data_IF_318469340703
#
_entry.id   IF_318469340703
#
_cell.length_a   1.000
_cell.length_b   1.000
_cell.length_c   1.000
_cell.angle_alpha   90.00
_cell.angle_beta   90.00
_cell.angle_gamma   90.00
#
_symmetry.space_group_name_H-M   'P 1'
#
loop_
_entity.id
_entity.type
_entity.pdbx_description
1 polymer ?
#
# COMPACT_ATOMS: atom_id res chain seq x y z
N UNK A 1 -3.91 22.16 17.31
CA UNK A 1 -4.49 21.24 18.28
C UNK A 1 -2.96 20.33 18.49
N UNK A 2 -3.43 19.10 19.78
CA UNK A 2 -1.93 18.71 19.42
C UNK A 2 -2.81 17.37 18.30
N UNK A 3 -1.62 16.60 17.67
CA UNK A 3 -2.13 15.81 16.95
C UNK A 3 -2.47 14.52 17.00
N UNK A 4 -3.67 13.92 17.03
CA UNK A 4 -4.17 12.69 17.70
C UNK A 4 -3.97 11.54 16.45
N UNK A 5 -2.51 10.95 17.05
CA UNK A 5 -2.57 9.71 15.80
C UNK A 5 -3.41 8.48 16.30
N UNK A 6 -3.44 7.60 15.24
CA UNK A 6 -3.98 6.30 15.57
C UNK A 6 -2.90 5.11 15.51
N UNK A 7 -2.93 4.58 15.91
CA UNK A 7 -2.31 3.30 15.72
C UNK A 7 -2.70 2.26 14.44
N UNK A 8 -1.67 1.89 13.70
CA UNK A 8 -1.89 1.10 12.58
C UNK A 8 -1.06 -0.30 12.62
N UNK A 9 -0.76 -0.74 13.85
CA UNK A 9 0.08 -1.77 14.18
C UNK A 9 1.78 -1.69 13.93
N UNK A 10 2.24 -2.19 14.25
CA UNK A 10 3.98 -2.41 13.42
C UNK A 10 4.50 -3.34 12.55
N UNK A 11 5.81 -3.32 12.49
CA UNK A 11 6.86 -4.07 11.38
C UNK A 11 7.78 -4.56 11.92
N UNK A 12 8.58 -5.45 11.63
CA UNK A 12 9.86 -5.70 12.14
C UNK A 12 10.75 -5.63 10.87
N UNK A 13 11.83 -4.84 11.29
CA UNK A 13 13.66 -4.83 10.18
C UNK A 13 14.45 -5.50 10.59
N UNK A 14 14.41 -6.96 10.76
CA UNK A 14 15.49 -7.64 11.38
C UNK A 14 17.19 -7.34 10.95
N UNK A 15 16.89 -6.83 9.23
CA UNK A 15 18.18 -6.75 9.00
C UNK A 15 18.47 -5.47 9.35
N UNK A 16 17.98 -4.32 9.91
CA UNK A 16 18.51 -3.08 10.90
C UNK A 16 18.20 -1.97 9.74
N UNK A 17 17.33 -2.29 8.63
CA UNK A 17 16.77 -1.54 8.00
C UNK A 17 15.03 -1.75 7.56
N UNK A 18 14.58 -0.07 7.71
CA UNK A 18 13.19 -0.18 7.26
C UNK A 18 13.38 0.78 5.86
N UNK A 19 11.94 -0.03 5.13
CA UNK A 19 11.86 0.56 3.82
C UNK A 19 10.29 1.07 3.70
N UNK A 20 9.87 2.37 3.13
CA UNK A 20 8.65 2.91 3.03
C UNK A 20 8.46 3.24 1.68
N UNK A 21 8.02 2.02 1.13
CA UNK A 21 7.59 2.35 -0.83
C UNK A 21 6.31 2.21 -1.22
N UNK A 22 6.75 2.44 -2.93
CA UNK A 22 5.31 1.96 -3.29
C UNK A 22 5.33 0.25 -3.73
N UNK A 23 3.42 0.51 -3.47
CA UNK A 23 3.16 -0.87 -3.24
C UNK A 23 3.20 -2.05 -5.03
N UNK A 24 2.78 -0.81 -5.99
CA UNK A 24 2.69 -1.03 -7.51
C UNK A 24 4.28 -1.92 -7.70
N UNK A 25 5.06 -1.07 -7.15
CA UNK A 25 6.64 -1.20 -7.79
C UNK A 25 7.84 -1.99 -7.00
N UNK A 26 7.53 -2.69 -5.52
CA UNK A 26 8.28 -2.92 -4.85
C UNK A 26 8.86 -4.32 -5.29
N UNK A 27 8.20 -4.73 -6.33
CA UNK A 27 8.63 -6.36 -6.45
C UNK A 27 9.90 -5.67 -7.70
N UNK A 28 9.62 -4.69 -8.27
CA UNK A 28 10.42 -4.53 -9.62
C UNK A 28 11.97 -3.79 -9.24
N UNK A 29 12.28 -4.12 -8.11
CA UNK A 29 13.54 -3.29 -7.82
C UNK A 29 14.36 -4.77 -7.80
N UNK A 30 14.10 -5.93 -7.97
CA UNK A 30 14.87 -7.44 -8.38
C UNK A 30 15.53 -6.94 -9.89
N UNK A 31 14.84 -6.65 -10.60
CA UNK A 31 15.07 -6.06 -11.97
C UNK A 31 15.93 -5.53 -12.21
N UNK A 32 16.04 -4.11 -11.77
CA UNK A 32 16.54 -2.94 -11.86
C UNK A 32 17.82 -2.67 -11.66
N UNK A 33 18.73 -4.18 -11.10
CA UNK A 33 20.20 -4.51 -11.03
C UNK A 33 20.31 -4.99 -9.18
N UNK A 34 21.21 -4.14 -8.66
CA UNK A 34 21.40 -4.07 -7.38
C UNK A 34 20.10 -4.47 -7.10
N UNK A 35 19.82 -5.43 -5.96
CA UNK A 35 18.57 -5.91 -5.14
C UNK A 35 18.20 -4.96 -4.15
N UNK A 36 16.45 -4.65 -3.99
CA UNK A 36 16.38 -4.02 -2.49
C UNK A 36 17.28 -3.96 -1.59
N UNK A 37 17.37 -5.01 -0.93
CA UNK A 37 18.35 -4.92 0.41
C UNK A 37 19.65 -4.56 0.18
N UNK A 38 20.81 -4.30 -0.81
CA UNK A 38 21.50 -3.66 -1.01
C UNK A 38 21.65 -2.14 -1.28
N UNK A 39 20.68 -2.23 -1.92
CA UNK A 39 20.10 -0.31 -2.11
C UNK A 39 20.16 -0.22 -0.70
N UNK A 40 19.07 -0.38 0.01
CA UNK A 40 18.78 0.03 1.60
C UNK A 40 19.66 -0.25 2.09
N UNK A 41 20.47 -1.00 2.62
CA UNK A 41 21.56 -0.90 3.22
C UNK A 41 22.87 -0.10 2.77
N UNK A 42 22.92 0.22 1.75
CA UNK A 42 23.68 1.65 1.06
C UNK A 42 23.64 2.74 1.79
N UNK A 43 21.86 2.78 1.43
CA UNK A 43 21.60 4.17 2.06
C UNK A 43 21.63 4.18 3.91
N UNK A 44 21.23 3.22 4.13
CA UNK A 44 20.95 3.22 5.93
C UNK A 44 22.01 3.17 6.25
N UNK A 45 23.84 3.24 5.98
CA UNK A 45 24.90 3.68 6.02
C UNK A 45 25.10 5.22 5.88
N UNK A 46 24.69 6.15 5.59
CA UNK A 46 24.70 7.08 5.76
C UNK A 46 23.50 7.92 6.30
N UNK A 47 22.82 6.81 6.97
CA UNK A 47 21.68 7.53 7.98
C UNK A 47 20.09 7.49 7.23
N UNK A 48 20.19 6.74 6.11
CA UNK A 48 19.15 6.52 4.95
C UNK A 48 19.46 7.58 4.09
N UNK A 49 18.24 7.59 3.19
CA UNK A 49 17.82 8.01 2.00
C UNK A 49 16.76 7.69 1.09
N UNK A 50 16.59 8.52 0.31
CA UNK A 50 15.29 8.25 -1.26
C UNK A 50 16.19 7.13 -2.35
N UNK A 51 15.64 5.90 -2.49
CA UNK A 51 15.74 5.53 -3.61
C UNK A 51 14.99 5.39 -4.50
N UNK A 52 15.42 5.78 -5.89
CA UNK A 52 14.65 5.82 -6.97
C UNK A 52 15.46 5.21 -8.20
N UNK A 53 14.77 4.56 -9.38
CA UNK A 53 15.03 4.36 -10.53
C UNK A 53 14.10 3.85 -11.37
N UNK A 54 13.73 4.86 -12.38
CA UNK A 54 12.54 4.59 -13.20
C UNK A 54 11.45 5.05 -12.44
N UNK A 55 10.50 4.17 -12.32
CA UNK A 55 9.17 4.34 -11.56
C UNK A 55 8.90 3.58 -10.69
N UNK A 56 10.44 3.15 -10.00
CA UNK A 56 10.21 2.47 -8.65
C UNK A 56 11.14 3.50 -7.51
N UNK A 57 10.28 3.92 -6.42
CA UNK A 57 10.31 4.43 -5.46
C UNK A 57 10.36 4.37 -3.90
N UNK A 58 11.25 4.64 -3.20
CA UNK A 58 11.00 3.68 -1.87
C UNK A 58 12.17 5.01 -0.86
N UNK A 59 12.01 5.16 0.31
CA UNK A 59 12.84 5.78 0.97
C UNK A 59 13.05 4.67 1.98
N UNK A 60 14.78 4.51 2.38
CA UNK A 60 14.95 3.52 2.98
C UNK A 60 15.91 3.90 4.55
N UNK A 61 15.90 3.27 5.46
CA UNK A 61 16.65 3.93 7.13
C UNK A 61 17.00 3.12 8.06
N UNK A 62 18.10 3.08 8.16
CA UNK A 62 18.36 2.06 9.76
C UNK A 62 17.97 2.08 10.73
N UNK A 63 17.66 1.35 11.57
CA UNK A 63 16.32 1.24 12.78
C UNK A 63 16.90 -0.38 13.22
N UNK A 64 16.05 -0.91 14.58
CA UNK A 64 16.23 -1.37 15.31
C UNK A 64 15.88 -2.72 14.83
N UNK A 65 16.90 -3.94 14.78
CA UNK A 65 16.85 -4.90 14.43
C UNK A 65 15.78 -5.95 15.79
N UNK A 66 16.40 -5.40 16.71
CA UNK A 66 15.48 -6.38 18.03
C UNK A 66 14.33 -6.44 18.23
N UNK A 67 13.63 -5.87 17.37
CA UNK A 67 12.31 -5.33 18.51
C UNK A 67 11.01 -5.10 17.27
N UNK A 68 9.82 -5.07 17.04
CA UNK A 68 8.77 -4.33 16.59
C UNK A 68 9.04 -3.34 16.57
N UNK A 69 8.73 -2.40 15.05
CA UNK A 69 8.77 -1.12 15.01
C UNK A 69 7.18 -0.13 15.00
N UNK A 70 6.96 0.49 15.81
CA UNK A 70 5.42 0.72 15.40
C UNK A 70 5.18 1.61 14.35
N UNK A 71 3.82 1.93 14.04
CA UNK A 71 3.60 2.68 12.65
C UNK A 71 1.92 3.18 13.02
N UNK A 72 2.27 4.59 12.83
CA UNK A 72 0.85 4.95 13.67
C UNK A 72 0.67 6.55 12.56
N UNK A 73 -0.81 6.75 12.09
CA UNK A 73 -0.76 8.19 11.52
C UNK A 73 -1.56 9.05 11.95
N UNK A 74 -1.38 10.41 11.48
CA UNK A 74 -2.36 11.20 11.42
C UNK A 74 -3.67 11.04 10.52
N UNK A 75 -4.88 11.73 10.44
CA UNK A 75 -5.82 11.75 9.84
C UNK A 75 -6.67 13.36 9.03
N UNK A 76 -6.84 13.46 7.73
CA UNK A 76 -7.37 14.55 7.76
C UNK A 76 -8.83 13.94 7.25
N UNK A 77 -9.58 14.29 7.22
CA UNK A 77 -11.18 14.59 6.53
C UNK A 77 -10.87 14.62 4.67
N UNK A 78 -10.84 13.64 3.79
CA UNK A 78 -11.70 13.62 2.15
C UNK A 78 -12.30 14.73 2.04
N UNK A 79 -11.46 15.41 0.77
CA UNK A 79 -12.54 16.36 0.45
C UNK A 79 -13.55 16.28 -1.14
N UNK A 80 -13.71 14.86 -0.80
CA UNK A 80 -14.63 14.04 -1.47
C UNK A 80 -15.77 13.62 -1.07
N UNK A 81 -15.39 12.75 -0.05
CA UNK A 81 -16.30 12.02 1.34
C UNK A 81 -16.52 11.94 2.28
N UNK A 82 -15.88 13.23 2.67
CA UNK A 82 -15.30 13.24 4.08
C UNK A 82 -14.66 12.35 5.06
N UNK A 83 -13.99 11.00 4.13
CA UNK A 83 -13.73 9.97 4.84
C UNK A 83 -12.40 10.22 5.49
N UNK A 84 -11.62 9.70 6.85
CA UNK A 84 -10.46 9.87 7.08
C UNK A 84 -9.11 9.18 5.55
N UNK A 85 -8.76 10.64 5.88
CA UNK A 85 -7.27 9.94 4.52
C UNK A 85 -6.14 10.65 5.94
N UNK A 86 -4.91 9.78 5.02
CA UNK A 86 -3.78 9.56 6.12
C UNK A 86 -2.89 11.42 5.53
N UNK A 87 -3.07 12.10 6.56
CA UNK A 87 -2.18 13.17 6.53
C UNK A 87 -0.84 13.52 6.87
N UNK A 88 -0.53 12.59 7.78
CA UNK A 88 0.65 12.01 8.40
C UNK A 88 1.23 10.50 8.54
N UNK A 89 2.09 9.73 8.09
CA UNK A 89 2.28 8.73 8.31
C UNK A 89 3.62 8.28 9.68
N UNK A 90 4.13 8.16 10.74
CA UNK A 90 5.36 7.96 10.92
C UNK A 90 5.40 6.53 11.41
N UNK A 91 6.91 5.96 11.70
CA UNK A 91 7.28 4.55 11.64
C UNK A 91 7.98 5.12 12.70
N UNK A 92 8.36 4.48 13.83
CA UNK A 92 9.23 4.69 15.36
C UNK A 92 10.45 4.16 15.02
N UNK A 93 11.33 4.00 14.50
CA UNK A 93 12.81 3.32 13.98
C UNK A 93 13.46 2.72 15.14
N UNK A 94 13.37 2.93 16.62
CA UNK A 94 13.56 2.51 17.71
C UNK A 94 15.15 3.03 18.03
N UNK A 95 16.15 3.90 17.17
CA UNK A 95 17.42 4.62 17.31
C UNK A 95 17.33 5.46 17.98
N UNK A 96 17.92 6.15 18.97
CA UNK A 96 17.93 7.70 19.26
C UNK A 96 18.45 8.37 18.45
N UNK A 97 17.62 9.85 18.72
CA UNK A 97 17.65 11.31 17.94
C UNK A 97 18.94 11.40 17.93
N UNK A 98 20.01 11.60 16.81
CA UNK A 98 21.43 12.23 16.92
C UNK A 98 21.52 13.64 17.87
N UNK A 99 22.41 13.04 18.60
CA UNK A 99 23.06 14.59 19.38
C UNK A 99 23.55 15.69 18.56
N UNK A 100 22.93 16.84 18.85
CA UNK A 100 23.06 17.96 18.12
C UNK A 100 22.59 18.14 16.50
N UNK A 101 21.54 17.18 16.24
CA UNK A 101 20.36 17.37 14.78
C UNK A 101 19.91 18.50 15.41
N UNK A 102 19.68 19.75 14.73
CA UNK A 102 19.12 21.04 14.84
C UNK A 102 17.75 21.32 14.56
N UNK A 103 17.17 20.43 13.69
CA UNK A 103 15.76 19.91 12.95
C UNK A 103 15.95 18.66 12.51
N UNK A 104 14.86 18.40 11.56
CA UNK A 104 14.21 17.47 10.61
C UNK A 104 15.27 17.26 9.49
N UNK A 105 15.54 15.88 8.98
CA UNK A 105 16.36 15.65 8.10
C UNK A 105 15.89 15.08 6.64
N UNK A 106 15.72 15.65 5.93
CA UNK A 106 14.96 15.36 4.85
C UNK A 106 15.29 14.50 4.30
N UNK A 107 14.82 12.89 3.86
CA UNK A 107 15.63 12.25 3.08
C UNK A 107 15.51 12.03 1.65
N UNK A 108 14.18 12.70 1.01
CA UNK A 108 13.90 12.62 -0.45
C UNK A 108 12.08 13.47 -0.10
N UNK A 109 11.46 12.50 -1.04
CA UNK A 109 10.17 12.99 -1.43
C UNK A 109 9.54 11.39 -2.15
N UNK A 110 8.38 11.06 -1.40
CA UNK A 110 7.79 10.15 -1.94
C UNK A 110 6.20 10.09 -2.87
N UNK A 111 6.01 10.35 -3.94
CA UNK A 111 5.02 10.17 -4.63
C UNK A 111 3.69 9.24 -3.57
N UNK A 112 2.56 9.55 -3.66
CA UNK A 112 1.10 9.05 -3.03
C UNK A 112 0.66 8.01 -4.39
N UNK A 113 1.60 6.62 -4.19
CA UNK A 113 1.33 5.43 -5.72
C UNK A 113 -0.22 4.67 -5.28
N UNK A 114 -0.79 4.78 -6.70
CA UNK A 114 -2.04 4.27 -6.70
C UNK A 114 -2.46 3.18 -6.19
N UNK A 115 -1.70 2.05 -6.09
CA UNK A 115 -1.97 1.01 -6.10
C UNK A 115 -1.71 0.41 -4.16
N UNK A 116 -0.98 1.53 -3.71
CA UNK A 116 -0.90 1.74 -1.96
C UNK A 116 0.53 1.61 -1.86
N UNK A 117 1.08 1.94 -0.28
CA UNK A 117 2.09 2.11 0.31
C UNK A 117 3.31 0.87 0.92
N UNK A 118 3.96 0.31 0.79
CA UNK A 118 4.39 -1.17 1.70
C UNK A 118 5.38 -0.21 2.75
N UNK A 119 5.61 -0.86 3.68
CA UNK A 119 6.14 -0.55 5.44
C UNK A 119 7.23 -1.91 5.39
N UNK A 120 8.38 -1.82 5.72
CA UNK A 120 8.60 -3.73 6.08
C UNK A 120 10.45 -3.56 6.07
N UNK A 121 10.81 -4.44 6.28
CA UNK A 121 12.13 -4.81 6.21
C UNK A 121 12.64 -5.03 4.66
N UNK A 122 13.71 -4.57 4.47
CA UNK A 122 14.36 -4.34 3.46
C UNK A 122 14.72 -5.46 2.83
N UNK A 123 14.99 -6.71 3.23
CA UNK A 123 15.07 -8.39 2.90
C UNK A 123 13.47 -8.72 2.94
N UNK A 124 12.43 -8.29 3.39
CA UNK A 124 11.31 -9.10 3.82
C UNK A 124 10.39 -8.25 2.16
N UNK A 125 10.75 -7.38 1.78
CA UNK A 125 9.82 -6.20 0.83
C UNK A 125 10.80 -7.18 -0.30
N UNK A 126 11.98 -7.40 -0.64
CA UNK A 126 12.43 -8.11 -2.04
C UNK A 126 12.47 -9.78 -1.83
N UNK A 127 11.19 -9.94 -0.75
CA UNK A 127 10.75 -11.29 -0.96
C UNK A 127 8.96 -11.56 -1.32
N UNK A 128 8.62 -9.67 -1.37
CA UNK A 128 7.10 -9.86 -1.74
C UNK A 128 6.61 -10.55 -3.36
N UNK A 129 5.76 -10.54 -4.09
CA UNK A 129 4.89 -11.18 -4.50
C UNK A 129 3.38 -10.19 -5.24
N UNK A 130 4.01 -9.74 -6.55
CA UNK A 130 3.13 -9.20 -7.11
C UNK A 130 2.17 -9.57 -7.61
N UNK A 131 1.28 -9.20 -8.83
CA UNK A 131 0.28 -8.96 -9.56
C UNK A 131 0.20 -10.44 -10.23
N UNK A 132 1.55 -10.45 -11.21
CA UNK A 132 1.69 -11.66 -12.27
C UNK A 132 2.86 -12.91 -11.59
N UNK A 133 3.04 -12.67 -10.14
CA UNK A 133 3.66 -14.21 -9.83
C UNK A 133 2.88 -15.20 -9.21
N UNK A 134 2.77 -16.43 -8.82
CA UNK A 134 1.98 -17.26 -8.38
C UNK A 134 1.75 -17.10 -7.04
N UNK A 135 0.58 -17.45 -6.30
CA UNK A 135 0.67 -17.53 -4.82
C UNK A 135 1.31 -18.74 -3.91
N UNK A 136 1.41 -18.79 -3.40
CA UNK A 136 2.33 -19.75 -2.44
C UNK A 136 1.54 -21.09 -1.83
N UNK A 137 0.16 -20.70 -1.47
CA UNK A 137 -0.93 -21.52 -1.57
C UNK A 137 -1.52 -21.94 -2.56
N UNK A 138 -1.22 -21.90 -3.62
CA UNK A 138 -1.46 -21.94 -4.85
C UNK A 138 -3.06 -21.46 -5.09
N UNK A 139 -3.54 -20.83 -3.92
CA UNK A 139 -5.33 -20.11 -4.09
C UNK A 139 -5.16 -18.50 -4.81
N UNK A 140 -6.67 -18.46 -5.35
CA UNK A 140 -7.00 -16.72 -5.37
C UNK A 140 -8.11 -17.12 -4.87
N UNK A 141 -8.99 -15.32 -4.63
CA UNK A 141 -9.92 -14.98 -4.58
C UNK A 141 -10.63 -14.90 -6.38
N UNK A 142 -12.12 -15.21 -6.54
CA UNK A 142 -12.44 -14.73 -7.63
C UNK A 142 -14.09 -13.83 -7.29
N UNK A 143 -13.62 -12.51 -7.76
CA UNK A 143 -14.64 -11.58 -7.66
C UNK A 143 -15.67 -11.16 -8.84
N UNK A 144 -17.02 -10.54 -8.95
CA UNK A 144 -17.48 -10.32 -10.12
C UNK A 144 -18.50 -9.37 -9.64
N UNK A 145 -18.89 -8.37 -10.49
CA UNK A 145 -19.94 -7.29 -10.05
C UNK A 145 -20.36 -6.67 -11.46
N UNK A 146 -21.17 -6.13 -11.23
CA UNK A 146 -21.90 -4.97 -12.32
C UNK A 146 -23.65 -5.07 -12.49
N UNK A 147 -23.96 -4.57 -13.38
CA UNK A 147 -25.59 -4.86 -13.85
C UNK A 147 -25.95 -5.80 -14.21
N UNK A 148 -25.11 -6.90 -14.28
CA UNK A 148 -25.94 -8.22 -14.52
C UNK A 148 -25.24 -9.39 -13.30
N UNK A 149 -24.95 -8.80 -12.21
CA UNK A 149 -24.57 -9.87 -11.34
C UNK A 149 -25.03 -10.64 -10.75
N UNK A 150 -26.40 -10.08 -10.97
CA UNK A 150 -27.49 -11.42 -10.20
C UNK A 150 -27.82 -12.21 -11.45
N UNK A 151 -27.79 -12.22 -12.98
CA UNK A 151 -27.82 -13.01 -13.71
C UNK A 151 -26.68 -14.28 -13.86
N UNK A 152 -25.45 -13.67 -13.12
CA UNK A 152 -24.46 -14.46 -13.12
C UNK A 152 -24.09 -15.16 -11.65
N UNK A 153 -24.99 -14.55 -10.72
CA UNK A 153 -25.16 -15.15 -9.52
C UNK A 153 -26.51 -16.53 -9.76
N UNK A 154 -27.22 -16.06 -10.12
CA UNK A 154 -28.29 -17.25 -10.73
C UNK A 154 -28.02 -18.74 -11.35
N UNK A 155 -26.68 -18.78 -12.17
CA UNK A 155 -26.08 -18.94 -13.39
C UNK A 155 -25.25 -19.95 -12.80
N UNK A 156 -24.33 -19.27 -11.76
CA UNK A 156 -22.91 -19.60 -11.80
C UNK A 156 -22.54 -20.29 -10.28
N UNK A 157 -23.55 -19.60 -9.16
CA UNK A 157 -22.80 -19.39 -7.55
C UNK A 157 -22.59 -18.35 -7.17
N UNK A 158 -21.79 -18.61 -6.53
CA UNK A 158 -21.05 -17.24 -5.62
C UNK A 158 -22.16 -16.88 -4.49
N UNK A 159 -21.22 -16.46 -3.54
CA UNK A 159 -21.66 -15.63 -1.73
C UNK A 159 -20.87 -14.33 -1.96
N UNK A 160 -21.44 -12.99 -0.77
CA UNK A 160 -21.22 -12.09 -1.10
C UNK A 160 -20.27 -11.66 -0.77
N UNK A 161 -18.64 -11.10 -1.15
CA UNK A 161 -17.62 -10.96 -0.84
C UNK A 161 -17.99 -9.60 0.06
N UNK A 162 -16.95 -9.79 1.24
CA UNK A 162 -16.63 -8.46 2.14
C UNK A 162 -15.99 -7.43 0.83
N UNK A 163 -16.52 -6.19 1.55
CA UNK A 163 -15.99 -5.02 0.60
C UNK A 163 -16.10 -3.77 1.18
N UNK A 164 -15.00 -2.59 1.18
CA UNK A 164 -15.11 -1.59 1.83
C UNK A 164 -16.44 -0.74 1.57
N UNK A 165 -17.24 -0.78 0.49
CA UNK A 165 -18.84 -0.22 0.82
C UNK A 165 -19.84 -0.86 1.77
N UNK A 166 -19.44 -1.84 2.31
CA UNK A 166 -20.06 -3.06 3.37
C UNK A 166 -21.29 -3.87 2.78
N UNK A 167 -22.68 -3.44 3.24
CA UNK A 167 -23.96 -4.60 2.78
C UNK A 167 -24.20 -4.40 1.19
N UNK A 168 -23.19 -4.43 0.22
CA UNK A 168 -23.46 -3.90 -0.97
C UNK A 168 -22.30 -4.93 -2.33
N UNK A 169 -20.94 -5.09 -1.64
CA UNK A 169 -20.10 -5.93 -2.23
C UNK A 169 -20.03 -6.87 -3.50
N UNK A 170 -19.16 -7.51 -3.91
CA UNK A 170 -19.00 -8.12 -5.06
C UNK A 170 -19.74 -9.22 -5.20
N UNK A 171 -20.26 -9.85 -5.77
CA UNK A 171 -20.41 -11.79 -5.38
C UNK A 171 -19.57 -12.52 -6.20
N UNK A 172 -18.80 -13.48 -5.38
CA UNK A 172 -17.59 -14.28 -5.66
C UNK A 172 -17.47 -15.41 -4.65
N UNK A 173 -16.28 -16.10 -4.96
CA UNK A 173 -15.44 -17.36 -4.21
C UNK A 173 -14.63 -17.07 -3.64
N UNK A 174 -13.85 -17.14 -2.40
CA UNK A 174 -13.04 -16.97 -1.70
C UNK A 174 -12.40 -18.42 -1.53
N UNK A 175 -10.62 -18.47 -1.68
CA UNK A 175 -10.29 -19.51 -1.45
C UNK A 175 -10.15 -20.56 -2.42
N UNK A 176 -10.13 -20.36 -3.77
CA UNK A 176 -10.44 -21.53 -4.96
C UNK A 176 -8.97 -21.45 -5.45
N UNK A 177 -8.88 -22.84 -5.74
CA UNK A 177 -7.74 -22.97 -6.63
C UNK A 177 -7.14 -22.28 -7.87
N UNK A 178 -6.36 -21.41 -8.07
CA UNK A 178 -6.19 -20.46 -9.27
C UNK A 178 -6.18 -20.92 -10.34
N UNK A 179 -6.18 -22.14 -10.57
CA UNK A 179 -6.36 -22.96 -12.13
C UNK A 179 -8.02 -22.67 -12.19
N UNK A 180 -8.60 -22.99 -11.04
CA UNK A 180 -10.11 -23.40 -10.59
C UNK A 180 -11.26 -21.73 -10.93
N UNK A 181 -10.21 -20.63 -10.56
CA UNK A 181 -10.95 -19.30 -10.43
C UNK A 181 -10.62 -18.84 -12.11
N UNK A 182 -9.86 -19.19 -12.77
CA UNK A 182 -9.15 -18.81 -13.66
C UNK A 182 -9.79 -19.22 -14.40
N UNK A 183 -10.15 -20.48 -14.52
CA UNK A 183 -11.61 -21.29 -15.52
C UNK A 183 -12.66 -20.67 -15.55
N UNK A 184 -13.37 -20.14 -14.22
CA UNK A 184 -14.33 -20.02 -14.10
C UNK A 184 -14.94 -18.55 -14.86
N UNK A 185 -13.46 -17.66 -14.13
CA UNK A 185 -13.80 -16.04 -15.02
C UNK A 185 -14.04 -16.85 -16.42
N UNK A 186 -13.30 -17.26 -16.87
CA UNK A 186 -13.10 -17.72 -18.49
C UNK A 186 -14.33 -18.57 -19.10
N UNK A 187 -15.49 -19.45 -18.27
CA UNK A 187 -16.84 -19.21 -18.56
C UNK A 187 -17.69 -18.18 -18.10
N UNK A 188 -17.29 -17.17 -17.21
CA UNK A 188 -18.19 -16.43 -16.79
C UNK A 188 -17.97 -15.26 -18.19
N UNK A 189 -16.71 -14.77 -18.56
CA UNK A 189 -16.63 -14.34 -19.49
C UNK A 189 -17.04 -14.99 -21.28
N UNK A 190 -16.86 -15.91 -21.30
CA UNK A 190 -17.29 -16.77 -22.48
C UNK A 190 -18.94 -16.22 -22.46
N UNK A 191 -19.34 -17.08 -21.10
CA UNK A 191 -21.41 -16.20 -21.59
C UNK A 191 -21.76 -14.71 -21.80
N UNK A 192 -20.34 -13.98 -21.13
CA UNK A 192 -20.92 -12.56 -21.65
C UNK A 192 -21.03 -12.60 -23.45
N UNK A 193 -20.65 -13.86 -23.71
CA UNK A 193 -20.62 -13.45 -25.25
C UNK A 193 -19.45 -12.36 -26.13
N UNK A 194 -18.32 -11.88 -25.41
CA UNK A 194 -17.51 -11.28 -26.17
C UNK A 194 -17.65 -9.89 -26.64
N UNK A 195 -18.74 -9.61 -26.42
CA UNK A 195 -19.67 -8.34 -26.80
C UNK A 195 -19.08 -7.14 -25.56
N UNK A 196 -18.76 -5.86 -25.75
CA UNK A 196 -18.08 -5.04 -24.64
C UNK A 196 -19.64 -4.12 -24.42
N UNK A 197 -19.61 -3.47 -23.13
CA UNK A 197 -21.07 -3.16 -22.77
C UNK A 197 -22.29 -3.90 -21.92
N UNK A 198 -21.65 -5.46 -22.32
CA UNK A 198 -22.32 -5.50 -20.99
C UNK A 198 -21.75 -5.91 -19.61
N UNK A 199 -22.26 -5.08 -19.13
CA UNK A 199 -21.45 -5.09 -17.55
C UNK A 199 -21.66 -5.56 -16.65
N UNK A 200 -20.61 -6.57 -16.46
CA UNK A 200 -20.31 -7.39 -15.57
C UNK A 200 -18.58 -7.49 -15.74
N UNK A 201 -17.73 -7.17 -14.08
CA UNK A 201 -16.94 -7.07 -14.66
C UNK A 201 -16.41 -8.59 -13.65
N UNK A 202 -15.08 -8.91 -14.09
CA UNK A 202 -14.75 -10.27 -12.86
C UNK A 202 -13.05 -9.73 -12.70
N UNK A 203 -12.48 -10.53 -11.81
CA UNK A 203 -10.83 -10.19 -10.94
C UNK A 203 -10.42 -11.55 -10.29
N UNK A 204 -9.77 -11.93 -11.14
CA UNK A 204 -9.24 -13.17 -10.21
C UNK A 204 -7.68 -12.89 -9.00
N UNK A 205 -8.31 -12.50 -7.96
CA UNK A 205 -7.20 -11.94 -7.01
C UNK A 205 -6.40 -13.08 -6.07
N UNK A 206 -5.53 -13.41 -7.01
CA UNK A 206 -4.33 -14.25 -6.66
C UNK A 206 -3.56 -14.32 -5.05
N UNK A 207 -3.46 -15.20 -3.97
CA UNK A 207 -3.04 -14.76 -3.07
C UNK A 207 -1.47 -14.51 -3.16
N UNK A 208 -1.11 -13.71 -3.72
CA UNK A 208 0.01 -12.76 -3.60
C UNK A 208 0.39 -11.68 -2.73
N UNK A 209 1.15 -10.99 -2.02
CA UNK A 209 1.40 -10.04 -0.76
C UNK A 209 0.40 -8.76 -1.14
N UNK A 210 0.37 -8.51 -2.26
CA UNK A 210 -0.22 -7.30 -3.54
C UNK A 210 -1.82 -7.35 -2.78
N UNK A 211 -2.12 -8.97 -2.97
CA UNK A 211 -3.98 -8.90 -2.35
C UNK A 211 -4.08 -9.20 -1.22
N UNK A 212 -3.03 -10.12 -0.90
CA UNK A 212 -3.10 -10.69 0.99
C UNK A 212 -3.42 -9.48 1.68
N UNK A 213 -2.62 -8.28 1.88
CA UNK A 213 -2.71 -7.08 2.34
C UNK A 213 -3.86 -6.58 2.41
N UNK A 214 -4.17 -6.35 0.63
CA UNK A 214 -5.80 -5.77 0.77
C UNK A 214 -6.93 -6.27 1.70
N UNK A 215 -6.82 -7.86 1.28
CA UNK A 215 -7.60 -8.93 2.21
C UNK A 215 -7.66 -8.82 3.30
N UNK A 216 -6.06 -8.58 4.00
CA UNK A 216 -6.29 -8.24 5.64
C UNK A 216 -6.21 -7.12 5.52
N UNK A 217 -6.43 -5.89 5.23
CA UNK A 217 -6.62 -4.12 5.79
C UNK A 217 -8.64 -4.17 5.60
N UNK A 218 -8.77 -4.70 4.82
CA UNK A 218 -10.37 -4.87 4.64
C UNK A 218 -11.50 -4.40 5.48
N UNK A 219 -10.99 -4.32 7.15
CA UNK A 219 -11.75 -3.48 8.03
C UNK A 219 -11.58 -2.76 8.95
N UNK A 220 -10.04 -2.53 8.15
CA UNK A 220 -9.29 -1.24 8.73
C UNK A 220 -10.20 0.34 8.30
N UNK A 221 -9.98 0.83 9.04
CA UNK A 221 -10.49 2.56 8.52
C UNK A 221 -10.14 2.96 7.75
N UNK A 222 -8.36 2.60 7.52
CA UNK A 222 -7.34 3.54 6.92
C UNK A 222 -6.83 2.19 6.05
N UNK A 223 -7.82 1.57 5.25
CA UNK A 223 -7.24 0.04 4.66
C UNK A 223 -5.71 -0.54 5.12
N UNK A 224 -5.31 -0.21 6.46
CA UNK A 224 -4.12 -1.33 6.50
C UNK A 224 -4.27 -2.45 6.99
N UNK A 225 -3.26 -2.99 6.78
CA UNK A 225 -3.29 -4.50 6.34
C UNK A 225 -1.72 -5.04 6.41
N UNK A 226 -1.57 -5.83 7.67
CA UNK A 226 -0.25 -6.48 7.71
C UNK A 226 -0.42 -8.03 7.64
N UNK A 227 0.91 -8.60 6.58
CA UNK A 227 1.38 -9.52 6.87
C UNK A 227 2.73 -10.04 7.06
N UNK A 228 2.70 -11.28 7.00
CA UNK A 228 4.11 -11.62 6.88
C UNK A 228 4.90 -12.00 5.29
N UNK A 229 6.00 -11.52 5.46
CA UNK A 229 6.58 -11.92 3.90
C UNK A 229 8.18 -11.30 4.20
N UNK A 230 8.81 -12.63 3.42
CA UNK A 230 9.97 -13.57 3.89
C UNK A 230 10.42 -13.72 5.56
N UNK A 231 9.30 -13.75 5.40
CA UNK A 231 9.74 -14.09 7.47
C UNK A 231 9.14 -13.03 8.22
N UNK A 232 8.89 -11.45 7.85
CA UNK A 232 9.54 -10.23 8.48
C UNK A 232 7.70 -9.95 8.19
N UNK A 233 7.33 -9.22 9.42
CA UNK A 233 5.76 -8.44 9.51
C UNK A 233 6.06 -6.72 8.81
N UNK A 234 5.25 -7.20 7.64
CA UNK A 234 5.28 -5.61 6.82
C UNK A 234 3.74 -5.49 7.15
N UNK A 235 3.63 -4.49 6.71
CA UNK A 235 2.14 -3.49 6.75
C UNK A 235 2.06 -2.85 5.57
N UNK A 236 1.28 -3.24 4.95
CA UNK A 236 0.52 -2.23 3.74
C UNK A 236 -0.84 -1.45 3.86
N UNK A 237 -0.54 -0.60 2.81
CA UNK A 237 -1.41 0.65 3.58
C UNK A 237 -2.30 0.93 1.99
N UNK A 238 -3.74 0.39 1.63
CA UNK A 238 -4.01 0.60 0.74
C UNK A 238 -5.25 1.68 0.73
N UNK A 239 -5.76 2.13 -0.49
CA UNK A 239 -7.13 3.58 -0.23
C UNK A 239 -8.69 3.06 -0.51
N UNK A 240 -8.93 4.43 0.52
CA UNK A 240 -10.46 4.36 0.16
C UNK A 240 -10.74 4.97 -1.34
N UNK A 241 -12.06 4.56 -1.55
CA UNK A 241 -12.43 5.71 -3.00
C UNK A 241 -12.04 7.21 -2.88
N UNK A 242 -12.47 7.62 -1.89
CA UNK A 242 -12.24 9.52 -1.58
C UNK A 242 -10.85 9.10 -1.64
N UNK A 243 -9.39 8.41 -1.50
CA UNK A 243 -8.21 8.21 -1.59
C UNK A 243 -8.56 7.85 -3.07
N UNK A 244 -8.62 7.17 -3.36
CA UNK A 244 -8.32 6.70 -5.25
C UNK A 244 -9.15 8.18 -6.00
N UNK A 245 -9.66 9.08 -5.54
CA UNK A 245 -10.34 10.23 -5.76
C UNK A 245 -9.26 11.11 -6.24
N UNK A 246 -8.80 11.23 -4.88
CA UNK A 246 -7.33 12.11 -4.75
C UNK A 246 -6.32 11.85 -5.25
N UNK A 247 -6.53 10.59 -5.50
CA UNK A 247 -4.99 9.91 -5.87
C UNK A 247 -5.05 9.53 -7.17
N UNK A 248 -6.05 9.92 -7.91
CA UNK A 248 -6.14 9.99 -9.83
C UNK A 248 -5.13 10.69 -10.50
N UNK A 249 -4.55 12.18 -10.02
CA UNK A 249 -3.52 12.48 -10.44
C UNK A 249 -2.44 12.54 -8.84
N UNK A 250 -2.34 11.45 -7.96
CA UNK A 250 -1.47 11.02 -6.64
C UNK A 250 -0.14 11.19 -7.08
N UNK A 251 0.56 10.56 -8.46
CA UNK A 251 1.43 10.26 -8.94
C UNK A 251 2.41 11.55 -9.15
N UNK A 252 4.26 11.25 -9.30
CA UNK A 252 5.31 12.10 -9.57
C UNK A 252 4.45 12.65 -10.73
N UNK A 253 4.46 12.06 -11.69
CA UNK A 253 3.75 12.46 -12.75
C UNK A 253 3.21 13.98 -12.63
N UNK A 254 2.40 13.76 -11.89
CA UNK A 254 1.23 14.78 -11.81
C UNK A 254 1.74 15.79 -10.47
N UNK A 255 3.20 15.85 -10.20
CA UNK A 255 3.55 16.85 -9.14
C UNK A 255 3.64 16.34 -7.96
N UNK A 256 2.72 15.31 -7.91
CA UNK A 256 2.64 14.66 -6.55
C UNK A 256 3.58 13.97 -5.83
N UNK A 257 4.43 14.64 -5.13
CA UNK A 257 5.23 13.71 -4.22
C UNK A 257 6.04 14.60 -3.24
N UNK A 258 5.94 14.13 -1.61
CA UNK A 258 5.91 14.77 -0.47
C UNK A 258 6.99 14.53 -0.03
N UNK A 259 7.28 15.03 1.37
CA UNK A 259 8.12 15.61 2.01
C UNK A 259 8.48 14.15 2.85
N UNK A 260 9.55 13.31 3.03
CA UNK A 260 9.53 12.25 3.87
C UNK A 260 11.15 12.86 4.74
N UNK A 261 10.91 12.86 5.98
CA UNK A 261 11.67 12.99 7.08
C UNK A 261 12.48 12.33 8.36
N UNK A 262 13.42 12.38 8.60
CA UNK A 262 13.48 11.86 9.79
C UNK A 262 14.09 13.07 11.10
N UNK A 263 12.49 12.54 11.83
CA UNK A 263 12.57 13.49 13.03
C UNK A 263 12.47 12.90 14.86
N UNK A 264 12.89 13.72 15.69
CA UNK A 264 12.53 13.45 16.91
C UNK A 264 11.46 13.08 17.22
N UNK A 265 10.97 11.81 18.17
CA UNK A 265 9.77 11.66 18.48
C UNK A 265 9.03 12.11 19.81
N UNK A 266 10.04 13.34 20.51
CA UNK A 266 9.74 13.83 21.65
C UNK A 266 10.50 13.34 22.75
N UNK A 267 10.43 12.29 23.13
CA UNK A 267 11.00 11.41 23.90
C UNK A 267 12.22 10.74 23.82
N UNK A 268 13.30 11.00 22.89
CA UNK A 268 14.38 11.03 22.53
C UNK A 268 14.56 9.74 21.65
N UNK A 269 13.77 9.53 20.91
CA UNK A 269 14.14 8.40 19.78
C UNK A 269 13.58 8.98 18.27
N UNK A 270 13.71 8.42 17.39
CA UNK A 270 13.83 8.70 15.64
C UNK A 270 12.74 8.10 15.53
N UNK A 271 11.87 9.28 14.62
CA UNK A 271 10.60 8.86 13.78
C UNK A 271 11.29 8.63 12.23
N UNK A 272 10.69 7.90 11.57
CA UNK A 272 10.78 8.17 9.81
C UNK A 272 9.12 8.82 9.85
N UNK A 273 8.82 9.90 8.95
CA UNK A 273 7.53 10.99 9.00
C UNK A 273 7.40 10.66 7.57
N UNK A 274 6.49 10.57 6.90
CA UNK A 274 6.07 11.06 5.28
C UNK A 274 4.68 12.00 5.58
N UNK A 275 4.86 13.02 5.14
CA UNK A 275 3.87 14.51 5.68
C UNK A 275 2.71 14.64 4.15
N UNK A 276 1.92 14.02 3.88
CA UNK A 276 1.24 14.50 3.07
C UNK A 276 -0.15 15.61 3.28
N UNK A 277 0.40 16.82 2.71
CA UNK A 277 -0.86 18.18 3.04
C UNK A 277 -1.96 17.68 2.56
N UNK A 278 -2.98 18.37 3.14
CA UNK A 278 -4.51 17.65 2.63
C UNK A 278 -4.84 18.31 1.38
N UNK A 279 -5.70 17.70 0.31
CA UNK A 279 -5.70 18.09 -0.92
C UNK A 279 -6.95 19.52 -0.85
N UNK A 280 -6.17 20.43 -1.20
CA UNK A 280 -6.49 21.77 -1.45
C UNK A 280 -7.32 21.82 -2.69
N UNK A 281 -8.50 22.51 -3.07
CA UNK A 281 -9.02 22.83 -3.77
C UNK A 281 -7.59 24.01 -4.13
N UNK A 282 -7.26 23.66 -5.64
CA UNK A 282 -6.17 24.80 -6.06
C UNK A 282 -7.14 26.00 -6.70
N UNK A 283 -6.38 26.99 -6.34
CA UNK A 283 -6.84 28.45 -6.69
C UNK A 283 -7.08 28.20 -7.67
N UNK A 284 -7.98 28.03 -8.94
CA UNK A 284 -8.44 28.16 -10.22
C UNK A 284 -7.99 29.25 -10.87
N UNK A 285 -7.58 29.21 -12.09
CA UNK A 285 -6.52 29.71 -13.29
C UNK A 285 -6.80 30.83 -13.32
N UNK A 286 -6.50 31.34 -12.61
CA UNK A 286 -6.87 33.04 -12.49
C UNK A 286 -6.66 33.88 -13.69
N UNK A 287 -7.83 34.43 -14.48
CA UNK A 287 -7.99 35.31 -15.07
C UNK A 287 -6.65 35.84 -16.68
N UNK A 288 -6.88 35.04 -17.13
CA UNK A 288 -5.96 35.60 -18.45
C UNK A 288 -6.74 35.43 -19.98
#
# INVERSE_FOLDING_TARGET
MPETFVDLGFVTAPSGVVVLGMATWIDYWRELGDPLPVRAAAAAKTGGGHLRDEECEAVAVPAAADRPLAVRATTEPSAFDEEPTIATLEIALGLPWPEGAEGPVLLGDLPVDRSGMVVGDAVGLDAWTSLDDEPADGLADLSYWGRYQQEVHERFGGERMPSYEGDGGPYGWLDLPVAEAVALEAEISAWRGGLPGRGVATMVEKHVDYFTFRRAGLHHPLHVGAIEVGGCQVLGIDWCQGDHAVRHHGGRDWGQAFPVTLEADGAGGTVLRWTIPPYGEDEDEGDA
#
